data_IF_625224413158
#
_entry.id   IF_625224413158
#
_cell.length_a   1.000
_cell.length_b   1.000
_cell.length_c   1.000
_cell.angle_alpha   90.00
_cell.angle_beta   90.00
_cell.angle_gamma   90.00
#
_symmetry.space_group_name_H-M   'P 1'
#
loop_
_entity.id
_entity.type
_entity.pdbx_description
1 polymer ?
#
# COMPACT_ATOMS: atom_id res chain seq x y z
N UNK A 1 -5.52 -19.19 2.79
CA UNK A 1 -6.25 -17.85 2.09
C UNK A 1 -4.48 -17.50 1.01
N UNK A 2 -5.43 -16.98 0.33
CA UNK A 2 -4.33 -16.24 -0.83
C UNK A 2 -3.92 -14.68 -0.28
N UNK A 3 -2.60 -14.34 -0.63
CA UNK A 3 -2.81 -13.36 -0.15
C UNK A 3 -1.25 -12.58 -0.27
N UNK A 4 -0.65 -11.45 0.68
CA UNK A 4 1.20 -11.14 0.57
C UNK A 4 1.12 -11.63 1.81
N UNK A 5 2.30 -12.23 2.15
CA UNK A 5 2.86 -12.11 3.83
C UNK A 5 3.53 -11.49 4.06
N UNK A 6 3.76 -10.98 5.38
CA UNK A 6 4.88 -9.91 5.74
C UNK A 6 5.49 -10.86 6.29
N UNK A 7 6.85 -10.27 5.65
CA UNK A 7 8.11 -11.10 6.39
C UNK A 7 9.09 -10.32 7.04
N UNK A 8 8.92 -9.04 6.56
CA UNK A 8 9.57 -7.81 7.42
C UNK A 8 8.09 -6.59 7.31
N UNK A 9 7.99 -5.93 8.06
CA UNK A 9 7.00 -4.56 8.34
C UNK A 9 7.75 -3.64 8.16
N UNK A 10 8.92 -3.13 8.27
CA UNK A 10 9.71 -1.94 8.24
C UNK A 10 9.59 -1.80 8.92
N UNK A 11 10.16 -0.23 9.06
CA UNK A 11 9.46 0.73 10.46
C UNK A 11 8.14 0.85 10.95
N UNK A 12 7.14 0.94 9.59
CA UNK A 12 5.89 1.37 10.27
C UNK A 12 5.05 0.93 8.99
N UNK A 13 3.84 -0.17 8.89
CA UNK A 13 3.52 -0.34 8.05
C UNK A 13 1.42 -0.54 8.74
N UNK A 14 0.82 0.20 8.12
CA UNK A 14 -0.70 -0.11 8.24
C UNK A 14 -1.57 -0.23 6.48
N UNK A 15 -2.51 -0.39 7.54
CA UNK A 15 -3.75 -0.55 6.32
C UNK A 15 -4.52 0.80 6.31
N UNK A 16 -4.33 1.34 5.51
CA UNK A 16 -5.49 2.36 5.28
C UNK A 16 -5.97 2.33 3.92
N UNK A 17 -7.49 2.93 3.74
CA UNK A 17 -8.13 3.66 3.16
C UNK A 17 -8.75 4.87 3.16
N UNK A 18 -10.09 5.59 2.35
CA UNK A 18 -9.90 6.98 2.33
C UNK A 18 -10.00 7.30 3.65
N UNK A 19 -10.59 6.77 4.85
CA UNK A 19 -10.38 7.34 6.39
C UNK A 19 -12.04 7.26 7.01
N UNK A 20 -11.89 7.42 8.06
CA UNK A 20 -13.60 6.31 8.95
C UNK A 20 -14.05 8.23 8.89
N UNK A 21 -15.16 8.79 8.03
CA UNK A 21 -16.16 9.83 7.88
C UNK A 21 -17.42 9.77 8.92
N UNK A 22 -17.60 11.13 9.38
CA UNK A 22 -18.96 11.05 9.85
C UNK A 22 -19.19 10.27 11.21
N UNK A 23 -17.87 10.11 12.27
CA UNK A 23 -17.93 9.21 13.38
C UNK A 23 -17.16 10.90 14.00
N UNK A 24 -17.26 12.19 13.91
CA UNK A 24 -16.50 13.10 15.12
C UNK A 24 -16.97 13.19 16.02
N UNK A 25 -18.83 13.01 15.82
CA UNK A 25 -19.21 12.95 16.98
C UNK A 25 -19.20 12.15 18.52
N UNK A 26 -18.50 11.01 18.26
CA UNK A 26 -18.74 10.08 19.14
C UNK A 26 -16.78 10.20 19.54
N UNK A 27 -15.99 11.16 19.07
CA UNK A 27 -15.02 10.96 19.35
C UNK A 27 -13.50 10.63 18.44
N UNK A 28 -14.43 10.12 17.20
CA UNK A 28 -13.17 9.08 16.38
C UNK A 28 -12.64 9.93 15.28
N UNK A 29 -11.14 9.73 14.96
CA UNK A 29 -10.22 10.49 14.30
C UNK A 29 -10.72 9.55 13.03
N UNK A 30 -10.91 10.46 11.94
CA UNK A 30 -10.91 10.27 10.84
C UNK A 30 -9.81 9.21 9.52
N UNK A 31 -8.90 9.36 10.21
CA UNK A 31 -7.55 8.06 9.63
C UNK A 31 -7.25 8.65 8.28
N UNK A 32 -6.73 7.45 7.40
CA UNK A 32 -6.86 7.86 6.15
C UNK A 32 -5.37 7.63 5.79
N UNK A 33 -4.95 7.89 4.37
CA UNK A 33 -3.44 8.27 4.22
C UNK A 33 -2.72 9.62 4.13
N UNK A 34 -1.81 9.24 4.63
CA UNK A 34 -1.09 10.99 5.10
C UNK A 34 -0.46 11.63 3.44
N UNK A 35 -0.37 10.68 2.77
CA UNK A 35 -0.29 11.34 1.35
C UNK A 35 -1.60 11.18 0.31
N UNK A 36 -2.34 11.44 0.30
CA UNK A 36 -3.53 11.65 -0.31
C UNK A 36 -3.40 11.22 -2.07
N UNK A 37 -2.97 11.75 -2.68
CA UNK A 37 -2.31 11.61 -3.91
C UNK A 37 -1.60 10.45 -4.29
N UNK A 38 -0.34 10.06 -3.66
CA UNK A 38 0.05 8.97 -3.76
C UNK A 38 -0.61 7.76 -3.43
N UNK A 39 -1.71 8.10 -2.17
CA UNK A 39 -2.87 6.63 -1.68
C UNK A 39 -3.76 6.76 -3.18
N UNK A 40 -4.59 7.63 -4.16
CA UNK A 40 -5.15 7.53 -4.82
C UNK A 40 -4.25 7.01 -6.49
N UNK A 41 -3.16 7.49 -6.92
CA UNK A 41 -2.54 6.85 -7.49
C UNK A 41 -2.53 5.09 -7.79
N UNK A 42 -1.21 4.28 -6.34
CA UNK A 42 -1.91 3.19 -6.21
C UNK A 42 -3.41 2.70 -6.65
N UNK A 43 -3.96 3.17 -5.99
CA UNK A 43 -5.37 2.33 -6.21
C UNK A 43 -5.88 2.63 -7.78
N UNK A 44 -5.67 3.83 -8.83
CA UNK A 44 -5.55 4.06 -9.76
C UNK A 44 -4.89 3.01 -10.86
N UNK A 45 -3.71 2.70 -10.29
CA UNK A 45 -2.59 1.94 -11.41
C UNK A 45 -3.88 0.62 -11.27
N UNK A 46 -3.66 0.08 -9.78
CA UNK A 46 -4.70 -0.89 -9.95
C UNK A 46 -6.19 -1.16 -10.33
N UNK A 47 -6.30 -0.34 -11.11
CA UNK A 47 -7.90 0.00 -11.45
C UNK A 47 -9.17 -0.11 -10.26
N UNK A 48 -8.68 0.32 -8.97
CA UNK A 48 -9.03 0.20 -7.61
C UNK A 48 -10.37 1.17 -7.63
N UNK A 49 -11.53 1.24 -6.59
CA UNK A 49 -11.86 2.33 -6.75
C UNK A 49 -11.42 3.20 -5.48
N UNK A 50 -11.83 4.55 -5.10
CA UNK A 50 -10.80 5.53 -4.98
C UNK A 50 -10.93 4.61 -2.85
N UNK A 51 -12.08 4.52 -2.16
CA UNK A 51 -11.91 4.35 -1.19
C UNK A 51 -11.09 2.77 -0.57
N UNK A 52 -10.24 2.01 -1.66
CA UNK A 52 -10.03 0.45 -1.73
C UNK A 52 -8.74 0.21 -0.61
N UNK A 53 -8.93 -0.25 0.01
CA UNK A 53 -7.89 -0.95 1.67
C UNK A 53 -6.53 -0.82 1.14
N UNK A 54 -5.50 -0.38 0.84
CA UNK A 54 -3.95 -0.58 0.76
C UNK A 54 -2.75 -0.12 1.59
N UNK A 55 -1.98 -0.65 1.62
CA UNK A 55 -0.72 -0.59 2.55
C UNK A 55 0.13 0.82 2.71
N UNK A 56 -0.18 1.81 3.33
CA UNK A 56 0.71 2.35 3.85
C UNK A 56 1.89 2.33 3.94
N UNK A 57 3.20 2.68 4.06
CA UNK A 57 4.84 2.14 4.20
C UNK A 57 5.32 3.39 4.64
N UNK A 58 5.92 3.76 6.17
CA UNK A 58 6.78 4.62 6.82
C UNK A 58 7.99 4.77 6.62
N UNK A 59 8.70 5.30 5.68
CA UNK A 59 10.42 4.65 5.81
C UNK A 59 10.62 3.83 4.99
N UNK A 60 10.23 2.71 4.82
CA UNK A 60 10.43 1.95 4.37
C UNK A 60 10.63 0.40 5.04
N UNK A 61 11.60 -0.12 4.58
CA UNK A 61 11.83 -1.82 5.30
C UNK A 61 11.06 -2.92 4.61
N UNK A 62 10.15 -2.94 4.22
CA UNK A 62 8.88 -3.76 4.22
C UNK A 62 9.34 -4.76 3.03
N UNK A 63 9.20 -6.17 3.40
CA UNK A 63 9.32 -6.97 2.80
C UNK A 63 8.23 -8.10 2.80
N UNK A 64 7.22 -8.69 1.41
CA UNK A 64 6.40 -9.51 1.37
C UNK A 64 7.07 -10.33 0.42
N UNK A 65 6.66 -11.96 0.74
CA UNK A 65 6.17 -12.94 -0.04
C UNK A 65 4.51 -13.04 -0.72
N UNK A 66 4.73 -13.10 -1.48
CA UNK A 66 3.47 -13.40 -2.37
C UNK A 66 2.77 -15.15 -2.41
N UNK A 67 1.93 -14.95 -1.69
CA UNK A 67 0.76 -16.39 -1.86
C UNK A 67 -0.13 -16.38 -2.91
N UNK A 68 -0.36 -15.72 -4.16
CA UNK A 68 -0.92 -15.19 -4.64
C UNK A 68 -0.69 -14.84 -6.41
N UNK A 69 -1.01 -15.39 -7.16
CA UNK A 69 -0.97 -14.27 -8.76
C UNK A 69 -1.76 -13.40 -8.39
N UNK A 70 -1.17 -12.47 -8.51
CA UNK A 70 -1.76 -10.80 -8.66
C UNK A 70 -1.03 -9.97 -9.54
N UNK A 71 -1.17 -8.68 -9.18
CA UNK A 71 -0.27 -7.43 -9.29
C UNK A 71 0.03 -6.34 -8.26
N UNK A 72 0.95 -5.97 -8.28
CA UNK A 72 1.52 -4.26 -6.88
C UNK A 72 1.85 -3.71 -8.10
N UNK A 73 1.03 -2.28 -6.80
CA UNK A 73 1.51 -1.05 -7.70
C UNK A 73 2.20 -0.54 -6.40
N UNK A 74 3.36 0.28 -6.52
CA UNK A 74 4.03 1.17 -5.51
C UNK A 74 3.80 2.76 -6.12
N UNK A 75 3.68 3.34 -5.12
CA UNK A 75 3.27 5.01 -5.47
C UNK A 75 3.91 5.74 -4.12
N UNK A 76 4.36 7.07 -4.01
CA UNK A 76 4.93 8.21 -3.12
C UNK A 76 6.55 8.02 -2.90
N UNK A 77 7.13 7.96 -2.25
CA UNK A 77 8.54 7.93 -1.68
C UNK A 77 9.37 7.78 -2.47
N UNK A 78 10.59 7.88 -3.02
CA UNK A 78 11.82 7.60 -3.96
C UNK A 78 12.36 6.26 -2.83
N UNK A 79 12.31 5.01 -3.74
CA UNK A 79 12.69 3.72 -2.73
C UNK A 79 12.68 2.97 -3.64
N UNK A 80 13.98 1.79 -3.50
CA UNK A 80 14.15 1.03 -4.12
C UNK A 80 13.50 -0.34 -4.19
N UNK A 81 12.87 -0.68 -5.16
CA UNK A 81 11.72 -1.65 -4.88
C UNK A 81 11.94 -2.50 -5.77
N UNK A 82 12.06 -3.83 -5.21
CA UNK A 82 12.37 -5.19 -5.63
C UNK A 82 11.38 -5.79 -5.73
N UNK A 83 11.33 -7.13 -6.85
CA UNK A 83 10.92 -8.27 -6.93
C UNK A 83 11.63 -9.52 -7.25
N UNK A 84 11.79 -9.96 -6.35
CA UNK A 84 12.91 -11.06 -7.21
C UNK A 84 14.47 -11.35 -6.22
N UNK A 85 14.78 -9.82 -6.07
CA UNK A 85 15.57 -9.36 -5.79
C UNK A 85 16.12 -8.31 -7.21
N UNK A 86 15.03 -8.53 -8.37
CA UNK A 86 15.27 -7.43 -9.74
C UNK A 86 14.56 -5.90 -9.25
N UNK A 87 15.35 -4.56 -9.68
CA UNK A 87 14.71 -3.43 -9.52
C UNK A 87 13.90 -3.26 -10.32
N UNK A 88 12.83 -2.64 -10.10
CA UNK A 88 11.73 -2.70 -10.66
C UNK A 88 11.06 -0.77 -10.63
N UNK A 89 10.57 -0.69 -11.18
CA UNK A 89 9.84 1.15 -10.97
C UNK A 89 8.90 1.05 -10.51
N UNK A 90 8.58 2.10 -9.32
CA UNK A 90 7.58 2.75 -8.92
C UNK A 90 6.73 3.21 -9.98
N UNK A 91 5.51 3.16 -9.74
CA UNK A 91 4.10 4.33 -10.56
C UNK A 91 3.89 3.12 -11.66
N UNK A 92 4.39 1.80 -11.71
CA UNK A 92 3.91 1.33 -12.35
C UNK A 92 3.39 0.09 -12.07
N UNK A 93 2.14 -1.25 -12.81
CA UNK A 93 1.74 -2.41 -12.27
C UNK A 93 2.93 -3.51 -12.39
N UNK A 94 2.94 -4.27 -11.81
CA UNK A 94 3.80 -4.94 -11.86
C UNK A 94 3.28 -6.63 -11.71
N UNK A 95 3.60 -7.81 -12.38
CA UNK A 95 2.71 -8.48 -11.98
C UNK A 95 3.62 -9.66 -11.25
N UNK A 96 2.97 -10.40 -9.92
CA UNK A 96 3.67 -11.16 -9.06
C UNK A 96 3.15 -12.46 -9.19
N UNK A 97 3.76 -13.49 -8.77
CA UNK A 97 3.22 -15.26 -8.48
C UNK A 97 3.65 -15.11 -7.39
N UNK A 98 3.01 -16.51 -6.68
CA UNK A 98 3.09 -17.45 -5.78
C UNK A 98 4.91 -17.51 -5.40
N UNK A 99 5.32 -17.24 -4.09
CA UNK A 99 6.72 -17.24 -4.17
C UNK A 99 7.85 -16.12 -4.49
N UNK A 100 6.92 -15.23 -4.88
CA UNK A 100 7.87 -13.85 -5.18
C UNK A 100 8.60 -13.20 -4.43
N UNK A 101 9.07 -12.54 -4.01
CA UNK A 101 9.57 -12.02 -2.70
C UNK A 101 9.67 -10.39 -3.08
N UNK A 102 8.83 -9.29 -2.91
CA UNK A 102 8.95 -7.71 -3.29
C UNK A 102 9.33 -7.24 -1.48
N UNK A 103 10.21 -6.39 -2.27
CA UNK A 103 11.19 -5.68 -1.45
C UNK A 103 11.13 -4.30 -1.46
N UNK A 104 10.60 -3.61 -0.21
CA UNK A 104 11.07 -1.87 -0.34
C UNK A 104 12.00 -1.35 0.31
N UNK A 105 13.23 -0.82 0.05
CA UNK A 105 14.39 -0.56 0.41
C UNK A 105 13.62 0.66 1.39
N UNK A 106 14.49 1.13 2.79
CA UNK A 106 14.44 2.54 2.72
C UNK A 106 14.49 3.30 2.18
N UNK A 107 13.84 4.37 2.41
CA UNK A 107 13.38 5.73 1.37
C UNK A 107 14.53 6.64 1.38
N UNK A 108 15.12 6.99 0.23
CA UNK A 108 16.03 8.08 -0.11
C UNK A 108 15.63 9.25 -0.38
N UNK A 109 14.03 9.44 -0.55
CA UNK A 109 13.25 10.62 -0.07
C UNK A 109 12.45 10.29 -0.15
N UNK A 110 11.45 11.35 1.00
CA UNK A 110 10.34 11.40 1.21
C UNK A 110 10.06 10.39 2.40
N UNK A 111 8.51 10.10 3.10
CA UNK A 111 8.47 9.60 4.15
C UNK A 111 6.85 8.50 3.84
N UNK A 112 7.11 8.46 2.91
CA UNK A 112 5.61 7.26 2.37
C UNK A 112 5.26 6.85 0.94
N UNK A 113 5.01 5.52 1.14
CA UNK A 113 4.64 4.80 -0.18
C UNK A 113 3.61 3.98 0.09
N UNK A 114 2.77 3.68 -0.86
CA UNK A 114 1.70 2.79 -0.26
C UNK A 114 1.64 1.96 -1.73
N UNK A 115 1.58 0.81 -0.90
CA UNK A 115 1.41 -0.35 -1.99
C UNK A 115 0.18 -0.71 -2.28
N UNK A 116 -0.40 -1.39 -3.48
CA UNK A 116 -1.99 -1.62 -3.66
C UNK A 116 -1.77 -2.93 -4.75
N UNK A 117 -2.84 -3.45 -4.45
CA UNK A 117 -3.45 -4.97 -4.94
C UNK A 117 -4.44 -4.56 -5.92
N UNK A 118 -4.63 -5.04 -7.06
CA UNK A 118 -6.20 -5.29 -7.61
C UNK A 118 -7.30 -5.65 -6.86
N UNK A 119 -8.46 -5.13 -6.46
CA UNK A 119 -9.31 -5.37 -5.59
C UNK A 119 -8.89 -5.09 -3.87
N UNK A 120 -7.70 -4.29 -3.73
CA UNK A 120 -7.59 -3.84 -2.49
C UNK A 120 -7.03 -5.30 -1.57
N UNK A 121 -6.89 -5.16 -0.25
CA UNK A 121 -6.83 -6.30 0.65
C UNK A 121 -8.07 -6.03 1.58
N UNK A 122 -8.60 -7.61 1.63
CA UNK A 122 -9.78 -8.00 2.46
C UNK A 122 -9.54 -7.89 3.80
N UNK A 123 -10.06 -6.77 4.62
CA UNK A 123 -10.01 -6.30 5.71
C UNK A 123 -11.34 -6.01 5.89
N UNK A 124 -11.44 -6.38 7.16
CA UNK A 124 -13.12 -5.63 7.83
C UNK A 124 -13.04 -4.42 7.85
N UNK A 125 -14.42 -3.83 7.62
CA UNK A 125 -14.94 -1.99 8.12
C UNK A 125 -14.93 -2.60 9.90
N UNK A 126 -14.21 -1.27 10.54
CA UNK A 126 -14.60 -0.79 11.53
C UNK A 126 -15.12 0.44 11.52
N UNK A 127 -16.27 1.13 11.64
CA UNK A 127 -17.08 1.95 11.38
C UNK A 127 -16.97 2.54 10.22
N UNK A 128 -17.44 1.77 8.98
CA UNK A 128 -17.02 1.94 7.50
C UNK A 128 -15.83 2.43 6.91
N UNK A 129 -15.07 1.93 7.95
CA UNK A 129 -12.95 2.37 7.57
C UNK A 129 -12.41 0.95 8.28
N UNK A 130 -11.75 0.86 6.97
CA UNK A 130 -10.26 -0.28 7.34
C UNK A 130 -8.95 0.61 7.63
N UNK A 131 -9.16 1.78 7.59
CA UNK A 131 -8.36 2.96 8.07
C UNK A 131 -7.61 2.13 9.69
N UNK A 132 -6.15 1.69 9.56
CA UNK A 132 -5.54 1.49 11.00
C UNK A 132 -5.60 3.41 11.69
N UNK A 133 -6.23 3.37 12.93
CA UNK A 133 -5.75 4.24 13.81
C UNK A 133 -5.55 3.42 14.85
N UNK A 134 -3.96 3.71 15.13
CA UNK A 134 -3.26 2.87 16.28
C UNK A 134 -3.69 3.88 17.47
N UNK A 135 -4.14 4.94 18.10
CA UNK A 135 -4.40 5.53 19.14
C UNK A 135 -5.33 4.84 20.05
N UNK A 136 -6.56 5.30 19.09
CA UNK A 136 -8.00 4.59 19.24
C UNK A 136 -7.71 2.89 19.50
N UNK A 137 -7.16 2.18 18.78
CA UNK A 137 -7.14 1.03 18.48
C UNK A 137 -7.95 0.15 17.58
N UNK A 138 -8.32 1.00 16.34
CA UNK A 138 -9.37 0.57 15.46
C UNK A 138 -8.46 0.34 14.09
N UNK A 139 -9.41 -0.45 13.29
CA UNK A 139 -9.21 -0.73 12.08
C UNK A 139 -7.80 -1.59 11.97
N UNK A 140 -6.99 -1.24 10.55
CA UNK A 140 -6.30 -2.42 10.32
C UNK A 140 -6.85 -3.84 10.35
N UNK A 141 -5.65 -4.83 9.78
CA UNK A 141 -5.93 -5.93 9.74
C UNK A 141 -6.47 -6.89 10.45
N UNK A 142 -6.55 -6.72 11.66
CA UNK A 142 -7.55 -7.21 12.79
C UNK A 142 -8.82 -6.38 13.18
N UNK A 143 -8.98 -5.43 12.91
CA UNK A 143 -9.89 -4.72 13.73
C UNK A 143 -9.25 -3.60 15.04
N UNK A 144 -8.33 -3.78 15.53
CA UNK A 144 -7.71 -3.82 16.43
C UNK A 144 -6.82 -2.50 16.19
N UNK A 145 -6.50 -1.93 15.47
CA UNK A 145 -5.51 -0.25 15.00
C UNK A 145 -4.34 -1.03 14.88
N UNK A 146 -3.87 -2.08 15.35
CA UNK A 146 -2.70 -2.31 15.43
C UNK A 146 -1.52 -2.33 13.99
N UNK A 147 -0.67 -1.67 13.78
CA UNK A 147 0.41 -1.94 12.45
C UNK A 147 0.67 -3.42 12.31
N UNK A 148 1.25 -3.19 10.61
CA UNK A 148 1.57 -4.45 10.72
C UNK A 148 2.87 -5.50 11.02
N UNK A 149 2.96 -6.27 11.21
CA UNK A 149 3.90 -7.75 12.18
C UNK A 149 4.35 -8.71 11.06
N UNK A 150 5.37 -9.05 11.58
CA UNK A 150 6.20 -10.34 10.66
C UNK A 150 4.95 -11.58 10.94
N UNK A 151 4.59 -12.40 10.16
CA UNK A 151 3.88 -13.38 9.89
C UNK A 151 2.46 -12.82 9.33
N UNK A 152 2.16 -11.97 8.97
CA UNK A 152 0.65 -11.50 9.09
C UNK A 152 0.92 -11.98 7.43
N UNK A 153 -0.42 -12.25 7.34
CA UNK A 153 -1.08 -12.43 6.00
C UNK A 153 -2.09 -11.32 5.87
N UNK A 154 -2.15 -10.68 4.41
CA UNK A 154 -3.32 -9.61 4.22
C UNK A 154 -3.73 -10.56 2.83
N UNK A 155 -5.00 -10.90 3.33
CA UNK A 155 -5.62 -11.34 2.05
C UNK A 155 -5.83 -10.66 1.13
N UNK A 156 -6.14 -11.05 -0.40
CA UNK A 156 -6.11 -10.05 -1.75
C UNK A 156 -6.76 -11.29 -2.59
N UNK A 157 -7.20 -11.42 -3.75
CA UNK A 157 -7.84 -11.54 -4.98
C UNK A 157 -6.64 -12.08 -6.16
N UNK A 158 -7.00 -13.24 -6.56
CA UNK A 158 -6.30 -13.35 -7.70
C UNK A 158 -6.39 -12.80 -9.31
N UNK A 159 -5.85 -12.07 -9.71
CA UNK A 159 -5.88 -11.03 -10.88
C UNK A 159 -4.66 -12.14 -11.75
N UNK A 160 -5.36 -13.27 -12.61
CA UNK A 160 -4.27 -13.54 -13.78
C UNK A 160 -4.37 -12.70 -14.96
N UNK A 161 -4.59 -11.89 -15.08
CA UNK A 161 -4.50 -10.51 -16.52
C UNK A 161 -4.87 -9.48 -16.04
N UNK A 162 -4.19 -8.61 -16.29
CA UNK A 162 -4.58 -7.07 -16.22
C UNK A 162 -3.82 -6.47 -17.32
N UNK A 163 -4.37 -5.57 -18.28
CA UNK A 163 -3.63 -4.91 -19.25
C UNK A 163 -2.15 -4.25 -18.25
N UNK A 164 -1.17 -3.90 -19.20
CA UNK A 164 0.42 -3.07 -18.82
C UNK A 164 -0.18 -1.90 -18.34
N UNK A 165 -0.12 -1.00 -17.23
CA UNK A 165 -0.38 0.34 -16.71
C UNK A 165 0.63 0.93 -16.09
N UNK A 166 1.09 2.16 -16.60
CA UNK A 166 1.97 2.71 -15.92
C UNK A 166 1.58 4.33 -15.88
N UNK A 167 2.21 5.18 -14.89
CA UNK A 167 2.21 6.70 -14.75
C UNK A 167 3.64 7.13 -15.48
N UNK A 168 3.55 7.51 -16.79
CA UNK A 168 4.96 8.36 -17.09
C UNK A 168 5.24 9.38 -16.33
N UNK A 169 6.52 9.43 -15.97
CA UNK A 169 7.57 10.55 -14.65
C UNK A 169 6.62 11.80 -15.21
N UNK A 170 6.44 12.51 -16.08
CA UNK A 170 6.13 13.86 -16.52
C UNK A 170 4.35 13.87 -15.94
N UNK A 171 3.68 12.59 -15.82
CA UNK A 171 2.16 12.47 -14.76
C UNK A 171 2.61 12.29 -13.24
N UNK A 172 3.70 12.34 -13.07
CA UNK A 172 3.67 12.15 -11.66
C UNK A 172 4.10 13.70 -11.04
N UNK A 173 3.91 13.45 -9.29
CA UNK A 173 3.49 14.69 -8.77
C UNK A 173 4.89 15.29 -8.91
N UNK A 174 4.33 16.87 -8.99
CA UNK A 174 5.56 17.76 -9.33
C UNK A 174 6.97 17.88 -8.37
N UNK A 175 6.58 17.20 -6.63
CA UNK A 175 7.70 16.90 -5.80
C UNK A 175 8.54 16.16 -6.17
N UNK A 176 8.16 14.94 -7.21
CA UNK A 176 9.12 13.98 -7.61
C UNK A 176 9.92 14.53 -8.65
N UNK A 177 9.27 15.31 -9.52
CA UNK A 177 9.84 15.89 -10.86
C UNK A 177 10.68 16.54 -10.54
N UNK A 178 11.45 17.30 -9.27
CA UNK A 178 11.92 18.55 -9.40
C UNK A 178 13.35 17.88 -8.88
N UNK A 179 13.39 16.37 -8.62
CA UNK A 179 14.45 16.08 -7.69
C UNK A 179 15.41 15.50 -9.21
N UNK A 180 15.14 14.90 -10.25
CA UNK A 180 15.91 14.45 -11.67
C UNK A 180 16.90 15.49 -11.97
N UNK A 181 16.89 16.67 -11.66
CA UNK A 181 17.39 18.01 -12.29
C UNK A 181 19.09 18.54 -11.47
N UNK A 182 19.19 17.92 -11.09
CA UNK A 182 21.02 18.41 -10.48
C UNK A 182 21.80 17.55 -10.38
#
# INVERSE_FOLDING_TARGET
>A
MNGLKVNQPGILSLIQDSGRFGQHHIGLTVGGPMDRDSFQWANLLCKNPENTPIIEITLGGLVLTAEVDSYIAVTGAQADIKINNQSVNAWTLHKIQPGDQIALGFFTLGTRCYLAVPGGFKVPPVFNSSSTVCREAIGGLDGHGRALTSGDLLPCDNHTHMPAFYLPVNSQPLHLQKIQSV
#
